data_IF_794699444611
#
_entry.id   IF_794699444611
#
_cell.length_a   1.000
_cell.length_b   1.000
_cell.length_c   1.000
_cell.angle_alpha   90.00
_cell.angle_beta   90.00
_cell.angle_gamma   90.00
#
_symmetry.space_group_name_H-M   'P 1'
#
loop_
_entity.id
_entity.type
_entity.pdbx_description
1 polymer ?
#
# COMPACT_ATOMS: atom_id res chain seq x y z
N UNK A 1 14.11 10.53 -33.91
CA UNK A 1 14.81 10.46 -32.63
C UNK A 1 13.76 10.40 -31.52
N UNK A 2 12.90 9.08 -31.77
CA UNK A 2 11.96 8.18 -31.01
C UNK A 2 12.66 8.02 -29.20
N UNK A 3 12.13 8.74 -28.18
CA UNK A 3 12.48 8.55 -27.23
C UNK A 3 11.43 7.22 -26.85
N UNK A 4 12.08 5.89 -26.77
CA UNK A 4 11.40 4.64 -26.20
C UNK A 4 10.95 5.15 -24.76
N UNK A 5 9.64 4.87 -24.44
CA UNK A 5 8.97 5.21 -23.29
C UNK A 5 9.80 3.52 -22.38
N UNK A 6 10.47 3.20 -22.29
CA UNK A 6 10.86 2.35 -20.91
C UNK A 6 10.00 3.04 -19.52
N UNK A 7 8.33 2.42 -19.84
CA UNK A 7 7.35 2.12 -18.65
C UNK A 7 7.98 0.64 -18.32
N UNK A 8 9.06 0.47 -17.24
CA UNK A 8 9.33 -0.76 -16.72
C UNK A 8 8.00 -0.65 -15.18
N UNK A 9 7.22 -1.59 -15.50
CA UNK A 9 5.94 -1.63 -14.40
C UNK A 9 6.67 -2.26 -13.65
N UNK A 10 7.32 -1.46 -12.31
CA UNK A 10 7.78 -1.30 -10.95
C UNK A 10 7.52 -2.51 -10.01
N UNK A 11 6.16 -2.94 -10.47
CA UNK A 11 5.33 -4.21 -10.02
C UNK A 11 5.63 -5.67 -10.46
N UNK A 12 6.16 -6.19 -11.42
CA UNK A 12 6.20 -7.46 -12.21
C UNK A 12 7.23 -8.29 -11.15
N UNK A 13 7.78 -7.80 -10.70
CA UNK A 13 8.71 -8.62 -9.68
C UNK A 13 7.35 -9.74 -8.56
N UNK A 14 6.59 -9.01 -8.53
CA UNK A 14 5.02 -9.96 -7.26
C UNK A 14 4.35 -10.77 -7.70
N UNK A 15 4.37 -10.70 -9.51
CA UNK A 15 3.18 -11.58 -9.71
C UNK A 15 3.78 -12.71 -9.99
N UNK A 16 3.55 -14.02 -8.94
CA UNK A 16 4.24 -15.25 -9.74
C UNK A 16 2.74 -15.86 -10.48
N UNK A 17 3.67 -16.06 -11.81
CA UNK A 17 2.54 -16.81 -12.79
C UNK A 17 1.60 -18.17 -12.18
N UNK A 18 2.78 -19.03 -11.35
CA UNK A 18 2.07 -19.84 -10.74
C UNK A 18 0.78 -20.01 -10.12
N UNK A 19 0.59 -18.91 -9.58
CA UNK A 19 -0.64 -19.10 -8.53
C UNK A 19 -1.92 -19.27 -9.18
N UNK A 20 -2.64 -19.94 -8.55
CA UNK A 20 -4.05 -20.31 -9.04
C UNK A 20 -5.37 -19.54 -8.39
N UNK A 21 -5.21 -19.30 -7.41
CA UNK A 21 -5.97 -18.50 -6.87
C UNK A 21 -5.22 -16.96 -5.78
N UNK A 22 -6.17 -16.36 -5.62
CA UNK A 22 -5.59 -15.22 -5.05
C UNK A 22 -6.03 -15.39 -3.01
N UNK A 23 -5.01 -15.35 -2.52
CA UNK A 23 -5.30 -15.62 -0.88
C UNK A 23 -6.22 -14.33 -0.45
N UNK A 24 -6.81 -14.08 0.88
CA UNK A 24 -7.55 -13.19 1.37
C UNK A 24 -8.02 -11.80 0.80
N UNK A 25 -8.88 -12.03 -0.68
CA UNK A 25 -9.30 -11.46 -1.53
C UNK A 25 -10.69 -11.39 -1.51
N UNK A 26 -11.43 -11.12 -0.40
CA UNK A 26 -12.52 -11.67 0.21
C UNK A 26 -12.85 -10.13 0.91
N UNK A 27 -14.55 -9.71 0.73
CA UNK A 27 -14.60 -7.88 1.35
C UNK A 27 -15.32 -8.64 2.41
N UNK A 28 -15.70 -7.43 3.22
CA UNK A 28 -16.45 -7.51 4.42
C UNK A 28 -17.95 -7.15 3.94
N UNK A 29 -18.88 -7.54 4.78
CA UNK A 29 -20.60 -7.61 4.31
C UNK A 29 -20.29 -5.78 4.62
N UNK A 30 -21.18 -5.31 3.63
CA UNK A 30 -21.90 -3.86 3.40
C UNK A 30 -23.41 -3.56 3.65
N UNK A 31 -23.76 -2.52 4.36
CA UNK A 31 -25.43 -2.53 3.95
C UNK A 31 -25.79 -1.99 2.96
N UNK A 32 -26.80 -2.53 2.55
CA UNK A 32 -27.17 -1.76 1.26
C UNK A 32 -27.70 -0.01 0.84
N UNK A 33 -27.45 0.61 1.91
CA UNK A 33 -27.04 2.17 1.73
C UNK A 33 -26.07 2.64 1.48
N UNK A 34 -24.97 1.35 2.02
CA UNK A 34 -23.26 2.25 2.25
C UNK A 34 -23.61 1.84 0.66
N UNK A 35 -23.73 0.28 -0.13
CA UNK A 35 -23.60 -0.01 -1.54
C UNK A 35 -23.39 1.52 -2.74
N UNK A 36 -25.20 2.03 -2.75
CA UNK A 36 -25.15 3.10 -3.29
C UNK A 36 -24.28 4.23 -3.28
N UNK A 37 -23.43 4.39 -1.96
CA UNK A 37 -22.71 5.36 -1.54
C UNK A 37 -21.36 5.13 -1.98
N UNK A 38 -20.88 3.64 -1.98
CA UNK A 38 -20.04 3.55 -3.05
C UNK A 38 -19.70 3.31 -4.49
N UNK A 39 -20.99 3.05 -4.87
CA UNK A 39 -21.29 3.40 -5.81
C UNK A 39 -21.17 4.87 -6.86
N UNK A 40 -21.81 5.49 -6.04
CA UNK A 40 -21.24 6.96 -6.40
C UNK A 40 -20.28 7.92 -6.35
N UNK A 41 -19.59 7.46 -5.06
CA UNK A 41 -17.77 7.87 -4.81
C UNK A 41 -17.23 7.36 -6.01
N UNK A 42 -17.37 5.82 -6.08
CA UNK A 42 -16.38 5.30 -7.36
C UNK A 42 -16.63 6.18 -8.78
N UNK A 43 -18.13 6.50 -9.05
CA UNK A 43 -18.24 6.89 -10.45
C UNK A 43 -17.66 8.09 -10.18
N UNK A 44 -18.10 9.11 -8.79
CA UNK A 44 -17.72 10.94 -8.77
C UNK A 44 -16.03 10.43 -9.24
N UNK A 45 -15.15 9.93 -8.24
CA UNK A 45 -13.73 9.69 -8.55
C UNK A 45 -13.52 9.42 -10.18
N UNK A 46 -13.94 8.67 -10.67
CA UNK A 46 -14.10 8.33 -12.08
C UNK A 46 -13.94 9.18 -13.35
N UNK A 47 -14.89 10.20 -12.74
CA UNK A 47 -15.29 10.99 -13.71
C UNK A 47 -14.82 12.62 -13.23
N UNK A 48 -14.30 12.52 -12.05
CA UNK A 48 -13.96 14.18 -11.48
C UNK A 48 -12.12 13.82 -11.20
N UNK A 49 -12.12 12.64 -10.95
CA UNK A 49 -10.90 12.47 -10.82
C UNK A 49 -10.00 12.55 -9.23
N UNK A 50 -11.37 13.17 -9.23
CA UNK A 50 -10.76 12.98 -6.93
C UNK A 50 -11.74 12.81 -5.95
N UNK A 51 -11.78 11.72 -5.13
CA UNK A 51 -12.51 11.72 -3.98
C UNK A 51 -13.77 12.85 -3.52
N UNK A 52 -15.03 12.19 -3.63
CA UNK A 52 -15.81 13.00 -2.89
C UNK A 52 -16.04 13.73 -1.54
N UNK A 53 -16.40 14.55 -1.55
CA UNK A 53 -16.57 15.21 0.23
C UNK A 53 -18.01 14.98 0.52
N UNK A 54 -18.29 14.99 1.83
CA UNK A 54 -19.92 15.00 2.65
C UNK A 54 -20.65 15.85 1.23
N UNK A 55 -20.78 16.94 1.17
CA UNK A 55 -21.31 18.40 0.45
C UNK A 55 -21.75 17.73 -1.27
N UNK A 56 -21.02 16.50 -1.93
CA UNK A 56 -20.59 16.39 -2.82
C UNK A 56 -21.78 15.66 -3.00
N UNK A 57 -22.29 14.43 -1.84
CA UNK A 57 -23.31 13.73 -1.88
C UNK A 57 -24.49 14.39 -2.34
N UNK A 58 -25.39 13.85 -2.96
CA UNK A 58 -26.75 13.95 -2.83
C UNK A 58 -27.43 13.61 -1.58
N UNK A 59 -28.92 14.39 -1.12
CA UNK A 59 -29.22 13.92 -0.02
C UNK A 59 -30.02 12.36 0.24
N UNK A 60 -29.75 12.12 -0.61
CA UNK A 60 -30.46 10.68 -0.90
C UNK A 60 -29.76 9.61 -0.55
N UNK A 61 -28.29 10.02 -0.68
CA UNK A 61 -27.75 9.10 -0.24
C UNK A 61 -26.48 9.45 1.32
N UNK A 62 -27.20 10.46 1.76
CA UNK A 62 -26.37 11.05 3.23
C UNK A 62 -26.92 10.29 4.23
N UNK A 63 -25.44 10.05 4.84
CA UNK A 63 -25.80 9.01 5.83
C UNK A 63 -26.55 9.66 7.24
N UNK A 64 -27.92 8.79 7.60
CA UNK A 64 -28.10 9.33 8.93
C UNK A 64 -27.24 9.02 9.98
N UNK A 65 -26.61 10.59 10.36
CA UNK A 65 -25.96 10.50 11.25
C UNK A 65 -25.75 11.81 11.82
N UNK A 66 -25.78 12.14 13.38
CA UNK A 66 -26.14 13.44 13.60
C UNK A 66 -25.23 14.62 13.26
N UNK A 67 -23.52 14.31 13.02
CA UNK A 67 -22.47 14.97 12.38
C UNK A 67 -22.50 15.58 11.09
N UNK A 68 -23.22 14.42 10.52
CA UNK A 68 -23.01 14.95 9.28
C UNK A 68 -22.63 15.45 8.31
N UNK A 69 -23.62 16.96 8.68
CA UNK A 69 -23.64 18.36 8.37
C UNK A 69 -22.88 19.35 9.34
N UNK A 70 -22.50 18.89 10.21
CA UNK A 70 -21.34 19.72 11.44
C UNK A 70 -19.69 20.05 10.72
N UNK A 71 -19.58 19.38 9.03
CA UNK A 71 -18.61 19.40 8.65
C UNK A 71 -17.18 18.58 9.29
N UNK A 72 -17.59 17.96 10.35
CA UNK A 72 -16.39 16.85 10.83
C UNK A 72 -17.12 15.57 10.16
N UNK A 73 -15.35 14.91 10.13
CA UNK A 73 -15.46 13.66 8.97
C UNK A 73 -16.17 13.87 7.88
N UNK A 74 -15.73 15.31 6.86
CA UNK A 74 -16.41 15.46 5.39
C UNK A 74 -15.81 15.17 4.15
N UNK A 75 -14.52 13.86 4.82
CA UNK A 75 -14.22 12.35 4.06
C UNK A 75 -14.54 11.16 3.99
N UNK A 76 -15.56 10.82 5.04
CA UNK A 76 -16.09 9.52 5.42
C UNK A 76 -15.56 8.98 4.28
N UNK A 77 -16.14 9.03 3.26
CA UNK A 77 -16.75 8.14 2.05
C UNK A 77 -15.48 8.19 0.69
N UNK A 78 -14.16 7.64 1.26
CA UNK A 78 -13.06 7.31 0.32
C UNK A 78 -13.05 6.96 -0.60
N UNK A 79 -12.84 7.18 -2.08
CA UNK A 79 -12.39 6.39 -3.45
C UNK A 79 -11.15 6.25 -3.52
N UNK A 80 -10.19 5.58 -3.35
CA UNK A 80 -8.81 4.88 -3.93
C UNK A 80 -9.16 4.99 -4.77
N UNK A 81 -8.64 5.92 -6.40
CA UNK A 81 -8.99 6.18 -7.92
C UNK A 81 -7.50 5.12 -8.27
N UNK A 82 -7.74 4.74 -9.27
CA UNK A 82 -7.15 4.09 -10.71
C UNK A 82 -5.46 4.18 -10.57
N UNK A 83 -5.60 5.63 -11.39
CA UNK A 83 -4.27 6.46 -11.70
C UNK A 83 -4.24 7.04 -10.83
N UNK A 84 -4.08 7.43 -9.41
CA UNK A 84 -3.79 7.77 -8.27
C UNK A 84 -2.83 7.13 -6.95
N UNK A 85 -1.76 7.78 -6.72
CA UNK A 85 -1.21 7.59 -5.58
C UNK A 85 -2.78 7.20 -4.17
N UNK A 86 -2.55 5.85 -3.81
CA UNK A 86 -3.32 5.20 -2.30
C UNK A 86 -3.11 6.76 -1.26
N UNK A 87 -4.03 6.70 0.02
CA UNK A 87 -3.98 7.15 0.78
C UNK A 87 -3.44 6.14 1.77
N UNK A 88 -2.78 6.70 2.68
CA UNK A 88 -2.04 5.91 3.31
C UNK A 88 -2.43 4.98 4.42
N UNK A 89 -2.09 3.45 3.90
CA UNK A 89 -2.84 2.14 4.36
C UNK A 89 -2.39 2.28 5.96
N UNK A 90 -2.85 2.53 6.64
CA UNK A 90 -2.88 2.44 8.66
C UNK A 90 -3.91 1.36 8.94
N UNK A 91 -3.27 0.79 10.11
CA UNK A 91 -4.23 -0.32 10.85
C UNK A 91 -5.22 0.14 11.54
N UNK A 92 -6.23 1.38 10.94
CA UNK A 92 -7.26 1.88 10.64
C UNK A 92 -8.32 1.68 10.32
N UNK A 93 -7.61 1.12 8.98
CA UNK A 93 -8.12 0.15 7.90
C UNK A 93 -9.04 -0.83 7.82
N UNK A 94 -8.62 -1.45 9.36
CA UNK A 94 -9.13 -2.65 10.26
C UNK A 94 -11.01 -2.29 10.74
N UNK A 95 -11.02 -1.10 10.76
CA UNK A 95 -12.53 -0.07 11.20
C UNK A 95 -13.08 0.93 10.03
N UNK A 96 -12.06 1.41 9.42
CA UNK A 96 -12.32 3.06 8.54
C UNK A 96 -13.10 1.67 6.87
N UNK A 97 -13.45 1.10 7.06
CA UNK A 97 -13.35 0.76 5.66
C UNK A 97 -13.84 1.78 4.38
N UNK A 98 -15.22 2.91 5.12
CA UNK A 98 -15.52 3.68 3.84
C UNK A 98 -14.35 4.51 3.68
N UNK A 99 -13.04 4.51 4.23
CA UNK A 99 -11.84 5.80 3.66
C UNK A 99 -11.08 4.88 2.14
N UNK A 100 -11.59 3.63 2.15
CA UNK A 100 -10.23 2.79 1.51
C UNK A 100 -11.41 2.25 0.14
N UNK A 101 -12.88 3.05 -0.63
CA UNK A 101 -13.22 2.08 -1.44
C UNK A 101 -13.00 1.76 -2.86
N UNK A 102 -13.02 0.91 -3.40
CA UNK A 102 -12.40 0.44 -4.58
C UNK A 102 -12.91 1.29 -5.60
N UNK A 103 -11.97 1.23 -6.42
CA UNK A 103 -12.18 2.47 -7.45
C UNK A 103 -13.54 2.06 -8.80
N UNK A 104 -13.47 0.86 -8.87
CA UNK A 104 -14.50 0.07 -9.78
C UNK A 104 -15.75 0.49 -9.57
N UNK A 105 -16.57 1.29 -10.04
CA UNK A 105 -17.89 1.37 -9.46
C UNK A 105 -19.10 -0.03 -9.46
N UNK A 106 -18.85 -0.89 -10.52
CA UNK A 106 -19.28 -2.32 -10.56
C UNK A 106 -18.96 -3.05 -9.42
N UNK A 107 -17.77 -3.07 -8.62
CA UNK A 107 -17.60 -3.47 -7.21
C UNK A 107 -18.65 -3.24 -6.07
N UNK A 108 -18.56 -2.13 -5.70
CA UNK A 108 -19.51 -1.13 -4.63
C UNK A 108 -19.33 -1.87 -3.36
N UNK A 109 -17.84 -1.55 -3.46
CA UNK A 109 -17.25 -2.02 -1.93
C UNK A 109 -16.02 -1.45 -1.22
N UNK A 110 -15.18 -1.64 0.05
CA UNK A 110 -13.93 -1.62 0.66
C UNK A 110 -12.75 -2.31 -0.11
N UNK A 111 -11.67 -1.98 0.01
CA UNK A 111 -10.69 -2.74 -0.56
C UNK A 111 -10.74 -3.67 0.65
N UNK A 112 -9.88 -5.02 0.27
CA UNK A 112 -9.39 -6.42 0.66
C UNK A 112 -8.49 -6.23 1.27
N UNK A 113 -8.03 -7.38 2.43
CA UNK A 113 -7.50 -7.47 2.71
C UNK A 113 -5.69 -7.55 1.49
N UNK A 114 -6.28 -8.32 0.49
CA UNK A 114 -5.07 -8.80 -0.46
C UNK A 114 -4.54 -7.34 -1.34
N UNK A 115 -6.08 -6.73 -1.55
CA UNK A 115 -5.65 -5.43 -2.15
C UNK A 115 -4.41 -4.29 -1.44
N UNK A 116 -5.12 -3.94 0.02
CA UNK A 116 -4.50 -3.40 1.17
C UNK A 116 -2.70 -3.71 1.21
N UNK A 117 -2.77 -5.17 1.42
CA UNK A 117 -1.21 -5.32 0.83
C UNK A 117 -0.78 -5.52 -0.47
N UNK A 118 -1.09 -5.61 -1.45
CA UNK A 118 -0.73 -4.86 -2.36
C UNK A 118 -0.21 -3.62 -2.69
N UNK A 119 -0.97 -2.58 -2.13
CA UNK A 119 -0.62 -1.27 -1.82
C UNK A 119 0.52 -0.87 -1.06
N UNK A 120 0.39 -2.20 -0.38
CA UNK A 120 1.86 -1.97 0.77
C UNK A 120 3.15 -2.91 0.13
N UNK A 121 2.69 -3.21 -1.17
CA UNK A 121 4.25 -3.84 -1.99
C UNK A 121 3.88 -5.27 -1.42
N UNK A 122 3.74 -5.86 -0.64
CA UNK A 122 3.42 -7.71 -0.40
C UNK A 122 3.09 -8.24 -1.73
N UNK A 123 4.07 -9.70 -1.69
CA UNK A 123 3.49 -10.65 -2.62
C UNK A 123 2.41 -11.32 -2.76
N UNK A 124 1.88 -11.41 -3.42
CA UNK A 124 0.70 -12.51 -3.57
C UNK A 124 0.78 -13.71 -2.91
N UNK A 125 1.86 -14.40 -2.41
CA UNK A 125 1.78 -15.56 -1.40
C UNK A 125 2.14 -15.60 -0.22
N UNK A 126 2.22 -14.09 -0.04
CA UNK A 126 2.57 -13.92 1.82
C UNK A 126 1.15 -13.91 2.25
N UNK A 127 1.09 -14.83 3.07
CA UNK A 127 -0.48 -15.31 4.07
C UNK A 127 -0.39 -14.43 5.55
N UNK A 128 -1.35 -13.67 5.61
CA UNK A 128 -1.58 -12.64 6.98
C UNK A 128 -2.14 -13.86 7.78
N UNK A 129 -2.06 -13.86 9.04
CA UNK A 129 -2.83 -14.93 10.12
C UNK A 129 -3.60 -14.42 10.67
N UNK A 130 -4.91 -15.05 11.09
CA UNK A 130 -5.52 -14.71 12.63
C UNK A 130 -7.10 -14.12 11.65
N UNK A 131 -8.13 -13.78 12.32
CA UNK A 131 -9.26 -13.08 11.80
C UNK A 131 -8.91 -12.05 10.59
N UNK A 132 -9.97 -11.51 9.98
CA UNK A 132 -9.86 -10.47 9.03
C UNK A 132 -9.56 -8.78 9.66
N UNK A 133 -9.75 -8.65 10.49
CA UNK A 133 -9.41 -7.38 11.29
C UNK A 133 -8.23 -7.46 11.79
N UNK A 134 -7.59 -8.35 12.23
CA UNK A 134 -6.21 -8.80 12.41
C UNK A 134 -5.50 -8.72 11.36
N UNK A 135 -5.77 -9.42 10.46
CA UNK A 135 -4.97 -9.08 8.92
C UNK A 135 -4.40 -7.62 8.39
N UNK A 136 -5.93 -6.62 8.74
CA UNK A 136 -5.84 -5.38 7.96
C UNK A 136 -4.64 -5.12 9.37
N UNK A 137 -4.79 -4.91 10.33
CA UNK A 137 -3.75 -4.49 11.36
C UNK A 137 -2.90 -5.22 11.13
N UNK A 138 -2.37 -6.06 11.07
CA UNK A 138 -0.76 -6.40 10.13
C UNK A 138 -0.66 -6.35 8.76
N UNK A 139 -1.29 -6.05 8.12
CA UNK A 139 -1.02 -5.26 6.73
C UNK A 139 -0.74 -3.25 6.62
N UNK A 140 -1.58 -2.78 7.57
CA UNK A 140 -1.57 -1.38 8.35
C UNK A 140 -0.41 -1.14 8.85
N UNK A 141 -0.27 -1.95 9.80
CA UNK A 141 1.14 -1.45 10.48
C UNK A 141 2.26 -2.13 10.14
N UNK A 142 2.73 -2.67 8.70
CA UNK A 142 3.97 -3.65 8.11
C UNK A 142 4.67 -2.23 7.81
N UNK A 143 5.85 -2.02 7.27
CA UNK A 143 6.81 -1.57 6.32
C UNK A 143 6.30 -1.95 5.43
N UNK A 144 6.53 -1.56 4.25
CA UNK A 144 6.21 -1.65 2.35
C UNK A 144 7.55 -2.90 2.21
N UNK A 145 6.94 -4.24 2.04
CA UNK A 145 8.45 -4.83 1.56
C UNK A 145 9.70 -4.15 0.38
N UNK A 146 8.93 -4.10 -1.03
CA UNK A 146 9.72 -2.93 -1.82
C UNK A 146 10.27 -1.98 -0.84
N UNK A 147 9.90 -1.01 -0.32
CA UNK A 147 10.72 -0.06 0.39
C UNK A 147 11.95 -0.76 1.69
N UNK A 148 11.57 -1.90 2.27
CA UNK A 148 12.59 -2.60 3.49
C UNK A 148 13.70 -3.02 2.44
N UNK A 149 13.32 -3.72 1.03
CA UNK A 149 14.49 -3.89 0.30
C UNK A 149 15.31 -3.42 -0.18
N UNK A 150 14.94 -1.97 -0.41
CA UNK A 150 15.32 -0.74 -1.08
C UNK A 150 16.45 0.00 0.48
N UNK A 151 16.35 -0.05 1.35
CA UNK A 151 16.64 0.21 2.82
C UNK A 151 17.86 -0.56 2.73
N UNK A 152 17.36 -2.26 2.52
CA UNK A 152 18.59 -3.89 3.22
C UNK A 152 20.14 -3.25 1.62
N UNK A 153 19.18 -3.18 0.59
CA UNK A 153 20.08 -2.85 -0.23
C UNK A 153 21.39 -1.56 0.16
N UNK A 154 21.23 -0.97 0.31
CA UNK A 154 21.75 0.16 0.77
C UNK A 154 22.72 0.23 2.06
N UNK A 155 22.02 -0.59 3.11
CA UNK A 155 22.92 -0.82 4.16
C UNK A 155 23.55 -2.19 3.44
N UNK A 156 23.50 -2.81 3.17
CA UNK A 156 24.51 -4.13 2.31
C UNK A 156 25.91 -3.29 1.96
N UNK A 157 25.66 -2.19 0.73
CA UNK A 157 26.41 -1.71 0.44
C UNK A 157 27.90 -1.09 1.62
N UNK A 158 26.70 -0.45 2.64
CA UNK A 158 28.21 0.30 2.96
C UNK A 158 28.42 -0.27 4.46
N UNK A 159 27.76 -1.38 4.65
CA UNK A 159 28.59 -2.61 5.41
C UNK A 159 29.77 -3.39 4.91
N UNK A 160 29.43 -3.63 3.57
CA UNK A 160 30.57 -4.33 2.61
C UNK A 160 31.63 -3.23 2.29
N UNK A 161 31.57 -1.76 1.72
CA UNK A 161 32.48 -0.77 2.20
C UNK A 161 33.55 -0.50 3.54
N UNK A 162 32.97 -0.51 4.28
CA UNK A 162 33.49 -0.73 5.69
C UNK A 162 34.52 -1.61 5.84
N UNK A 163 33.99 -3.51 5.27
CA UNK A 163 35.00 -4.42 5.36
C UNK A 163 35.92 -4.37 4.48
N UNK A 164 35.71 -4.01 3.19
CA UNK A 164 36.75 -3.54 2.27
C UNK A 164 38.26 -2.37 3.20
N UNK A 165 37.62 -1.70 3.38
CA UNK A 165 38.61 -0.50 3.77
C UNK A 165 39.39 -1.05 5.33
N UNK A 166 38.58 -1.75 6.21
CA UNK A 166 39.30 -2.67 7.27
C UNK A 166 40.05 -3.84 6.97
N UNK A 167 39.99 -4.19 5.88
CA UNK A 167 41.03 -5.34 5.50
C UNK A 167 42.31 -4.90 4.67
N UNK A 168 42.04 -4.30 4.00
CA UNK A 168 43.46 -2.97 3.58
C UNK A 168 44.05 -2.59 4.80
N UNK A 169 43.30 -1.65 5.37
CA UNK A 169 44.24 -0.80 7.02
C UNK A 169 45.49 -2.01 7.80
N UNK A 170 44.34 -3.56 8.10
CA UNK A 170 44.99 -4.48 8.26
C UNK A 170 46.57 -5.05 8.03
N UNK A 171 45.92 -5.18 6.39
CA UNK A 171 47.30 -5.66 5.74
C UNK A 171 48.64 -4.74 5.27
N UNK A 172 47.77 -3.49 5.87
CA UNK A 172 48.75 -2.20 5.33
C UNK A 172 49.73 -2.31 6.63
N UNK A 173 49.21 -2.59 8.05
CA UNK A 173 49.46 -2.43 9.25
C UNK A 173 50.37 -3.70 9.48
N UNK A 174 50.16 -4.81 9.17
CA UNK A 174 51.21 -6.41 9.18
C UNK A 174 52.13 -6.18 8.14
N UNK A 175 51.92 -5.16 7.05
CA UNK A 175 53.18 -5.07 6.00
C UNK A 175 54.54 -4.23 6.71
N UNK A 176 54.12 -2.90 7.27
CA UNK A 176 54.79 -2.00 8.10
C UNK A 176 55.28 -3.02 9.31
N UNK A 177 54.62 -3.77 10.10
CA UNK A 177 55.47 -4.44 10.95
C UNK A 177 56.62 -5.09 10.72
N UNK A 178 56.50 -5.80 9.60
CA UNK A 178 57.35 -7.08 8.68
C UNK A 178 58.44 -6.31 8.43
N UNK A 179 58.31 -5.06 7.99
CA UNK A 179 59.28 -4.19 7.40
C UNK A 179 60.53 -3.60 8.08
N UNK A 180 59.76 -3.28 9.28
CA UNK A 180 60.96 -2.93 10.75
C UNK A 180 61.79 -3.84 11.59
N UNK A 181 61.42 -5.19 11.16
CA UNK A 181 62.56 -6.31 11.58
C UNK A 181 63.22 -7.22 10.97
N UNK A 182 63.35 -6.80 9.76
CA UNK A 182 64.95 -6.83 8.38
C UNK A 182 65.51 -5.89 8.93
#
# INVERSE_FOLDING_TARGET
MEISAQTGSVLSGNQQPELRAIAQHETRGHMASDLGRYLFAAVFGAVRGYSPKATNFPLTLSPDHRNWHSGVFNDRFRVQLADAAATTVTSHISKDGHYFIHPDPMQCRSLTVREAARLQTFPDDYLFLGNRTQQYVQVGNAVPPFLARQISHLLLTALSDKSASRATDNRASDRIRNDLFD
#
